data_IF_426755005143
#
_entry.id   IF_426755005143
#
_cell.length_a   1.000
_cell.length_b   1.000
_cell.length_c   1.000
_cell.angle_alpha   90.00
_cell.angle_beta   90.00
_cell.angle_gamma   90.00
#
_symmetry.space_group_name_H-M   'P 1'
#
loop_
_entity.id
_entity.type
_entity.pdbx_description
1 polymer ?
#
# COMPACT_ATOMS: atom_id res chain seq x y z
N UNK A 1 -1.05 6.56 -17.15
CA UNK A 1 0.43 5.91 -15.91
C UNK A 1 0.26 7.03 -14.69
N UNK A 2 0.21 8.36 -14.81
CA UNK A 2 -0.07 9.26 -13.36
C UNK A 2 -1.46 9.19 -12.75
N UNK A 3 -2.50 8.77 -13.00
CA UNK A 3 -3.93 8.14 -12.24
C UNK A 3 -3.04 7.03 -11.85
N UNK A 4 -2.87 5.88 -11.85
CA UNK A 4 -2.11 4.81 -11.48
C UNK A 4 -0.70 5.22 -10.63
N UNK A 5 -0.14 6.06 -11.03
CA UNK A 5 0.85 6.33 -10.07
C UNK A 5 -0.14 7.12 -8.36
N UNK A 6 -1.01 8.04 -8.70
CA UNK A 6 -1.51 8.83 -7.75
C UNK A 6 -1.89 7.32 -6.71
N UNK A 7 -2.85 6.40 -7.24
CA UNK A 7 -3.19 5.98 -6.53
C UNK A 7 -2.49 4.86 -5.56
N UNK A 8 -1.36 4.50 -6.45
CA UNK A 8 0.03 3.49 -5.32
C UNK A 8 0.65 4.07 -4.91
N UNK A 9 0.96 5.48 -4.74
CA UNK A 9 1.70 6.63 -3.89
C UNK A 9 0.41 6.56 -2.85
N UNK A 10 -0.61 7.12 -2.79
CA UNK A 10 -1.82 7.14 -1.43
C UNK A 10 -2.00 5.54 -1.26
N UNK A 11 -1.66 4.69 -1.36
CA UNK A 11 -2.11 3.26 -0.95
C UNK A 11 -0.55 3.32 0.00
N UNK A 12 0.12 3.65 -0.49
CA UNK A 12 1.65 3.41 0.46
C UNK A 12 1.88 4.23 1.45
N UNK A 13 1.14 5.79 1.44
CA UNK A 13 1.33 6.77 2.23
C UNK A 13 0.18 5.77 3.76
N UNK A 14 -0.68 5.35 2.70
CA UNK A 14 -2.04 5.00 3.99
C UNK A 14 -1.59 3.47 5.06
N UNK A 15 -0.60 2.64 4.21
CA UNK A 15 0.21 1.83 4.77
C UNK A 15 1.30 2.00 5.69
N UNK A 16 1.96 3.23 5.42
CA UNK A 16 2.87 3.51 6.29
C UNK A 16 2.43 4.47 7.86
N UNK A 17 1.47 5.53 7.30
CA UNK A 17 0.59 5.68 8.58
C UNK A 17 0.20 4.71 9.35
N UNK A 18 -0.38 3.78 9.23
CA UNK A 18 -1.05 2.77 9.62
C UNK A 18 -0.06 1.95 10.36
N UNK A 19 1.16 1.84 10.14
CA UNK A 19 2.29 1.22 10.88
C UNK A 19 2.60 2.19 12.14
N UNK A 20 2.79 3.82 11.91
CA UNK A 20 3.16 4.26 12.86
C UNK A 20 2.45 4.66 14.03
N UNK A 21 0.74 4.59 13.28
CA UNK A 21 -0.33 4.60 14.23
C UNK A 21 -0.31 3.40 15.32
N UNK A 22 0.21 2.18 14.62
CA UNK A 22 0.53 1.14 15.44
C UNK A 22 1.17 0.92 16.78
N UNK A 23 2.64 1.98 16.54
CA UNK A 23 3.80 2.45 17.34
C UNK A 23 3.21 3.76 18.08
N UNK A 24 2.42 4.41 17.82
CA UNK A 24 2.07 5.91 18.46
C UNK A 24 1.03 4.52 19.31
N UNK A 25 0.11 4.66 19.56
CA UNK A 25 -0.98 3.61 20.12
C UNK A 25 -0.05 2.74 21.38
N UNK A 26 0.62 2.03 21.08
CA UNK A 26 1.61 1.38 22.01
C UNK A 26 2.16 2.25 22.71
N UNK A 27 2.80 3.43 22.37
CA UNK A 27 3.55 4.08 22.87
C UNK A 27 2.95 5.05 23.87
N UNK A 28 1.55 5.20 23.95
CA UNK A 28 0.68 5.94 24.42
C UNK A 28 0.49 5.45 25.95
N UNK A 29 0.19 6.23 26.88
CA UNK A 29 0.16 5.32 28.30
C UNK A 29 -1.34 4.61 28.38
N UNK A 30 -1.43 4.23 27.58
CA UNK A 30 -2.74 2.98 27.79
C UNK A 30 -3.46 2.54 28.79
N UNK A 31 -2.21 2.42 30.11
CA UNK A 31 -1.95 1.34 30.79
C UNK A 31 -2.55 2.17 32.04
N UNK A 32 -2.09 3.70 31.71
CA UNK A 32 -2.80 4.79 33.37
C UNK A 32 -3.96 5.62 32.60
N UNK A 33 -4.92 4.81 31.27
CA UNK A 33 -6.48 4.91 30.97
C UNK A 33 -7.60 4.80 31.72
N UNK A 34 -8.44 4.99 32.13
CA UNK A 34 -9.90 4.39 32.54
C UNK A 34 -9.98 2.91 32.03
N UNK A 35 -10.52 2.28 33.09
CA UNK A 35 -10.75 0.36 32.53
C UNK A 35 -11.92 1.02 31.42
N UNK A 36 -12.71 1.43 30.90
CA UNK A 36 -13.57 2.02 30.10
C UNK A 36 -13.19 1.74 28.43
N UNK A 37 -11.87 2.54 28.86
CA UNK A 37 -10.92 2.88 27.38
C UNK A 37 -9.87 2.07 27.08
N UNK A 38 -9.68 1.17 28.02
CA UNK A 38 -8.14 0.33 28.08
C UNK A 38 -8.72 -0.93 26.79
N UNK A 39 -9.91 -1.72 26.90
CA UNK A 39 -10.44 -2.20 26.52
C UNK A 39 -10.43 -1.65 24.80
N UNK A 40 -10.81 -0.61 24.28
CA UNK A 40 -11.44 -0.11 23.07
C UNK A 40 -9.69 0.22 22.67
N UNK A 41 -8.41 0.79 23.17
CA UNK A 41 -7.00 0.72 22.99
C UNK A 41 -6.56 -0.58 22.82
N UNK A 42 -6.78 -1.58 23.53
CA UNK A 42 -6.45 -2.89 22.92
C UNK A 42 -7.20 -3.77 21.61
N UNK A 43 -8.51 -2.95 21.40
CA UNK A 43 -9.37 -3.84 20.24
C UNK A 43 -7.87 -2.84 19.09
N UNK A 44 -8.04 -1.59 19.34
CA UNK A 44 -7.68 -0.73 18.06
C UNK A 44 -6.09 -1.42 17.75
N UNK A 45 -5.33 -1.40 18.61
CA UNK A 45 -3.98 -2.10 18.97
C UNK A 45 -4.10 -3.35 18.34
N UNK A 46 -4.77 -4.42 18.49
CA UNK A 46 -5.01 -5.61 17.82
C UNK A 46 -5.52 -5.09 16.17
N UNK A 47 -5.82 -4.63 16.15
CA UNK A 47 -6.30 -3.90 14.97
C UNK A 47 -5.47 -3.35 13.55
N UNK A 48 -4.56 -2.46 14.49
CA UNK A 48 -3.63 -1.94 13.63
C UNK A 48 -2.12 -2.38 13.56
N UNK A 49 -1.70 -4.03 14.07
CA UNK A 49 -1.13 -4.28 13.96
C UNK A 49 -1.09 -5.57 12.68
N UNK A 50 -2.21 -5.62 11.96
CA UNK A 50 -2.37 -5.66 10.64
C UNK A 50 -1.96 -4.38 9.85
N UNK A 51 -1.07 -4.29 8.79
CA UNK A 51 -1.45 -2.76 8.46
C UNK A 51 -2.41 -2.66 6.94
N UNK A 52 -2.79 -1.43 6.71
CA UNK A 52 -3.42 -1.25 5.84
C UNK A 52 -3.15 -1.88 4.03
N UNK A 53 -3.06 -3.18 4.10
CA UNK A 53 -2.71 -3.49 2.90
C UNK A 53 -3.25 -3.07 1.54
N UNK A 54 -3.54 -1.93 0.92
CA UNK A 54 -4.67 -1.84 -0.37
C UNK A 54 -3.95 -2.77 -1.63
N UNK A 55 -5.05 -3.97 -1.76
CA UNK A 55 -5.11 -4.70 -2.51
C UNK A 55 -5.96 -4.48 -3.94
N UNK A 56 -5.70 -4.60 -4.87
CA UNK A 56 -6.36 -4.51 -6.53
C UNK A 56 -7.52 -5.99 -6.33
N UNK A 57 -7.91 -5.89 -5.62
CA UNK A 57 -8.92 -7.56 -5.35
C UNK A 57 -8.11 -8.54 -4.99
N UNK A 58 -7.50 -9.43 -5.81
CA UNK A 58 -6.29 -10.44 -5.76
C UNK A 58 -5.56 -10.53 -6.78
N UNK A 59 -5.57 -9.56 -7.61
CA UNK A 59 -4.39 -9.24 -8.65
C UNK A 59 -2.73 -8.74 -8.22
N UNK A 60 -3.31 -7.87 -7.45
CA UNK A 60 -1.92 -6.96 -6.97
C UNK A 60 -1.97 -6.43 -5.93
N UNK A 61 -0.79 -6.58 -4.91
CA UNK A 61 -0.90 -5.68 -3.82
C UNK A 61 -0.18 -4.00 -4.53
N UNK A 62 -0.88 -3.14 -3.80
CA UNK A 62 -0.70 -1.30 -4.20
C UNK A 62 0.48 -1.37 -3.64
N UNK A 63 1.59 -1.85 -3.83
CA UNK A 63 3.45 -1.15 -3.11
C UNK A 63 3.68 -0.69 -4.51
N UNK A 64 4.49 0.47 -4.24
CA UNK A 64 5.64 1.28 -4.98
C UNK A 64 6.28 0.21 -6.01
N UNK A 65 6.70 -1.07 -5.90
CA UNK A 65 7.16 -2.14 -5.97
C UNK A 65 6.67 -2.73 -7.52
N UNK A 66 5.17 -3.07 -7.53
CA UNK A 66 4.44 -3.47 -8.47
C UNK A 66 4.18 -2.13 -9.23
N UNK A 67 4.15 -1.15 -8.87
CA UNK A 67 4.15 -0.29 -10.00
C UNK A 67 4.96 0.02 -10.53
N UNK A 68 6.30 0.06 -10.27
CA UNK A 68 7.69 -0.17 -11.29
C UNK A 68 7.63 -1.31 -12.57
N UNK A 69 7.12 -2.33 -11.61
CA UNK A 69 6.92 -3.64 -12.57
C UNK A 69 5.73 -3.93 -13.18
N UNK A 70 4.36 -3.15 -13.62
CA UNK A 70 3.84 -2.26 -14.53
C UNK A 70 4.18 -1.54 -15.23
N UNK A 71 5.20 -0.39 -14.92
CA UNK A 71 5.56 0.92 -15.91
C UNK A 71 6.73 -0.24 -16.80
N UNK A 72 7.29 -1.26 -16.08
CA UNK A 72 8.05 -2.08 -17.18
C UNK A 72 7.80 -3.30 -18.12
N UNK A 73 6.47 -3.64 -17.77
CA UNK A 73 6.06 -4.89 -18.06
C UNK A 73 5.28 -4.00 -19.78
N UNK A 74 4.55 -2.50 -19.66
CA UNK A 74 3.93 -1.78 -20.23
C UNK A 74 5.41 -0.93 -21.14
N UNK A 75 5.95 -0.81 -20.75
CA UNK A 75 7.05 -0.40 -21.77
C UNK A 75 7.55 -1.38 -22.36
N UNK A 76 7.99 -2.47 -22.20
CA UNK A 76 8.40 -3.78 -22.81
C UNK A 76 7.56 -4.64 -24.14
N UNK A 77 6.39 -4.22 -23.32
CA UNK A 77 5.19 -4.59 -24.54
C UNK A 77 5.17 -3.97 -25.89
N UNK A 78 5.30 -2.07 -25.22
CA UNK A 78 5.18 -1.01 -26.46
C UNK A 78 6.34 -1.21 -27.34
N UNK A 79 7.95 -1.82 -26.79
CA UNK A 79 9.12 -2.08 -27.37
C UNK A 79 8.79 -3.06 -28.20
N UNK A 80 8.22 -4.53 -28.03
CA UNK A 80 8.20 -5.30 -28.73
C UNK A 80 6.88 -4.92 -29.57
N UNK A 81 5.68 -4.03 -29.64
CA UNK A 81 5.16 -3.72 -30.95
C UNK A 81 5.99 -3.05 -31.79
N UNK A 82 6.61 -2.00 -31.14
CA UNK A 82 7.78 -1.24 -32.18
C UNK A 82 8.42 -2.20 -32.66
N UNK A 83 9.11 -3.31 -32.28
CA UNK A 83 9.54 -3.73 -32.97
C UNK A 83 9.52 -4.86 -34.29
N UNK A 84 7.89 -5.15 -34.03
CA UNK A 84 7.31 -5.94 -34.80
C UNK A 84 6.76 -5.03 -35.92
N UNK A 85 6.70 -3.57 -35.79
CA UNK A 85 6.32 -2.85 -36.45
C UNK A 85 7.28 -2.33 -37.71
N UNK A 86 8.78 -2.41 -36.96
CA UNK A 86 9.89 -2.25 -38.16
C UNK A 86 10.29 -3.13 -38.77
N UNK A 87 9.93 -4.49 -38.44
CA UNK A 87 10.67 -5.48 -39.20
C UNK A 87 9.53 -6.23 -40.31
N UNK A 88 7.74 -5.48 -40.29
CA UNK A 88 7.08 -5.23 -41.41
C UNK A 88 7.44 -4.66 -42.58
N UNK A 89 8.24 -3.50 -42.17
CA UNK A 89 8.19 -2.31 -43.70
C UNK A 89 9.82 -2.85 -43.86
#
# INVERSE_FOLDING_TARGET
MFHIFVYFWYSYQVTCQSEELCEAVYSSKWWNLPRKYRKSVLIVMQRTHKPVIFCASKFCTMTLENFVTLMKTSYSYFALLRSLHSESR
#
